data_IF_501775940165
#
_entry.id   IF_501775940165
#
_cell.length_a   1.000
_cell.length_b   1.000
_cell.length_c   1.000
_cell.angle_alpha   90.00
_cell.angle_beta   90.00
_cell.angle_gamma   90.00
#
_symmetry.space_group_name_H-M   'P 1'
#
loop_
_entity.id
_entity.type
_entity.pdbx_description
1 polymer ?
#
# COMPACT_ATOMS: atom_id res chain seq x y z
N UNK A 1 -14.00 5.56 -12.78
CA UNK A 1 -14.63 5.04 -12.01
C UNK A 1 -15.87 3.99 -12.44
N UNK A 2 -16.03 2.93 -11.44
CA UNK A 2 -17.01 2.00 -11.70
C UNK A 2 -18.08 2.84 -11.77
N UNK A 3 -19.21 2.91 -12.72
CA UNK A 3 -20.48 3.34 -12.65
C UNK A 3 -21.70 3.01 -11.40
N UNK A 4 -21.42 1.69 -11.25
CA UNK A 4 -22.09 0.72 -10.68
C UNK A 4 -21.28 0.70 -9.39
N UNK A 5 -20.83 0.39 -9.07
CA UNK A 5 -19.80 0.06 -7.84
C UNK A 5 -19.39 1.30 -6.58
N UNK A 6 -19.22 2.29 -8.03
CA UNK A 6 -18.63 3.19 -7.15
C UNK A 6 -17.04 3.12 -6.97
N UNK A 7 -16.31 2.17 -7.67
CA UNK A 7 -14.96 2.06 -7.23
C UNK A 7 -14.17 3.04 -8.26
N UNK A 8 -13.28 3.77 -7.82
CA UNK A 8 -12.35 4.45 -8.77
C UNK A 8 -10.95 3.46 -8.84
N UNK A 9 -10.87 3.35 -9.63
CA UNK A 9 -9.59 2.25 -10.61
C UNK A 9 -8.68 3.38 -10.42
N UNK A 10 -7.74 3.60 -9.11
CA UNK A 10 -6.77 4.62 -8.94
C UNK A 10 -5.23 3.93 -9.44
N UNK A 11 -4.38 4.88 -9.85
CA UNK A 11 -3.12 3.69 -9.94
C UNK A 11 -2.46 3.64 -8.57
N UNK A 12 -1.61 2.89 -8.40
CA UNK A 12 -0.88 2.17 -7.08
C UNK A 12 -0.35 3.31 -6.57
N UNK A 13 -0.35 3.23 -5.39
CA UNK A 13 -0.39 4.05 -4.68
C UNK A 13 -1.01 4.70 -3.92
N UNK A 14 -2.08 5.27 -4.35
CA UNK A 14 -3.80 6.56 -4.80
C UNK A 14 -4.96 5.99 -4.61
N UNK A 15 -5.73 6.67 -3.94
CA UNK A 15 -6.83 6.16 -3.49
C UNK A 15 -7.88 7.57 -3.55
N UNK A 16 -9.02 7.40 -2.93
CA UNK A 16 -9.85 9.02 -3.37
C UNK A 16 -10.43 8.22 -4.51
N UNK A 17 -11.83 9.80 -4.22
CA UNK A 17 -12.74 9.49 -5.48
C UNK A 17 -11.57 10.02 -6.59
N UNK A 18 -10.87 11.04 -6.50
CA UNK A 18 -10.44 11.75 -7.60
C UNK A 18 -8.33 11.07 -7.85
N UNK A 19 -8.76 9.74 -6.74
CA UNK A 19 -7.13 9.29 -6.78
C UNK A 19 -6.13 10.34 -6.34
N UNK A 20 -6.49 10.98 -5.61
CA UNK A 20 -5.25 12.36 -5.54
C UNK A 20 -4.75 12.01 -4.05
N UNK A 21 -5.45 11.06 -2.96
CA UNK A 21 -4.67 10.56 -1.68
C UNK A 21 -3.93 9.48 -1.65
N UNK A 22 -2.64 9.61 -1.11
CA UNK A 22 -1.87 9.02 -1.32
C UNK A 22 -2.07 7.57 -0.30
N UNK A 23 -1.66 6.72 -0.31
CA UNK A 23 -2.54 5.38 0.58
C UNK A 23 -1.64 6.28 2.03
N UNK A 24 -2.75 5.35 3.00
CA UNK A 24 -2.10 5.32 4.29
C UNK A 24 -0.82 4.73 4.40
N UNK A 25 0.31 4.69 5.69
CA UNK A 25 1.12 4.09 6.03
C UNK A 25 0.21 2.53 6.78
N UNK A 26 0.57 1.51 6.22
CA UNK A 26 0.32 0.01 6.53
C UNK A 26 -0.55 -0.05 4.97
N UNK A 27 -0.80 0.17 4.18
CA UNK A 27 -1.69 -0.23 2.78
C UNK A 27 -0.91 0.40 1.38
N UNK A 28 -1.15 -0.72 0.61
CA UNK A 28 -0.52 -0.37 -0.82
C UNK A 28 -1.43 -0.69 -1.79
N UNK A 29 -1.32 -0.38 -3.13
CA UNK A 29 -1.82 -1.12 -4.04
C UNK A 29 -2.55 -0.12 -5.18
N UNK A 30 -3.72 -0.59 -5.95
CA UNK A 30 -4.77 0.41 -6.54
C UNK A 30 -5.80 0.44 -5.59
N UNK A 31 -5.79 1.56 -5.31
CA UNK A 31 -7.28 1.69 -3.95
C UNK A 31 -6.06 1.74 -2.62
N UNK A 32 -5.54 1.34 -2.75
CA UNK A 32 -5.00 0.87 -1.02
C UNK A 32 -5.39 -0.04 -0.61
N UNK A 33 -5.77 -1.17 -1.27
CA UNK A 33 -7.07 -2.36 -0.99
C UNK A 33 -6.19 -3.52 -0.57
N UNK A 34 -4.82 -3.31 -0.79
CA UNK A 34 -3.78 -4.56 0.03
C UNK A 34 -3.22 -3.43 1.21
N UNK A 35 -3.45 -4.83 2.37
CA UNK A 35 -2.57 -4.15 3.29
C UNK A 35 -1.07 -4.71 3.65
N UNK A 36 0.05 -3.88 3.96
CA UNK A 36 1.15 -4.25 4.30
C UNK A 36 1.21 -5.30 5.90
N UNK A 37 2.08 -5.98 5.01
CA UNK A 37 2.69 -7.00 5.94
C UNK A 37 3.75 -7.89 6.92
N UNK A 38 3.86 -6.48 7.19
CA UNK A 38 5.81 -5.96 7.44
C UNK A 38 5.68 -6.29 9.16
N UNK A 39 6.47 -7.57 9.71
CA UNK A 39 6.29 -8.11 10.78
C UNK A 39 7.68 -7.04 11.40
N UNK A 40 8.65 -6.82 10.84
CA UNK A 40 10.06 -5.67 11.70
C UNK A 40 9.99 -4.82 11.00
N UNK A 41 9.02 -4.05 10.65
CA UNK A 41 9.42 -2.65 10.12
C UNK A 41 8.47 -1.33 10.83
N UNK A 42 9.00 -0.66 11.32
CA UNK A 42 7.58 0.68 12.10
C UNK A 42 7.05 1.57 11.75
N UNK A 43 6.83 1.17 10.31
CA UNK A 43 6.19 2.65 9.49
C UNK A 43 5.87 2.32 8.14
N UNK A 44 5.73 1.33 7.75
CA UNK A 44 4.69 0.85 6.57
C UNK A 44 6.10 0.24 5.25
N UNK A 45 4.80 -0.01 4.59
CA UNK A 45 5.54 -0.55 3.25
C UNK A 45 5.35 0.53 2.11
N UNK A 46 6.20 0.66 1.03
CA UNK A 46 5.80 0.76 -0.27
C UNK A 46 4.24 0.90 -0.62
N UNK A 47 3.41 2.06 -0.96
CA UNK A 47 2.43 2.43 -0.89
C UNK A 47 2.09 1.67 -2.70
N UNK A 48 2.62 1.85 -3.65
CA UNK A 48 2.80 0.92 -4.94
C UNK A 48 2.80 -0.53 -4.98
N UNK A 49 4.17 -1.17 -4.36
CA UNK A 49 4.61 -2.34 -4.72
C UNK A 49 4.29 -3.25 -3.35
N UNK A 50 4.00 -2.44 -2.18
CA UNK A 50 3.93 -3.28 -0.60
C UNK A 50 5.36 -3.52 -0.28
N UNK A 51 6.55 -3.40 -1.11
CA UNK A 51 7.83 -3.63 -0.85
C UNK A 51 7.69 -3.03 0.78
N UNK A 52 8.09 -3.60 1.77
CA UNK A 52 8.89 -3.49 2.93
C UNK A 52 10.34 -3.06 3.33
N UNK A 53 10.00 -1.95 3.88
CA UNK A 53 11.76 -1.37 4.09
C UNK A 53 12.39 -1.79 5.49
N UNK A 54 12.52 -2.88 5.25
CA UNK A 54 13.26 -4.07 6.45
C UNK A 54 14.65 -2.93 7.39
N UNK A 55 14.54 -3.08 8.28
CA UNK A 55 15.81 -2.58 9.39
C UNK A 55 16.90 -3.54 8.77
N UNK A 56 18.26 -3.50 9.23
CA UNK A 56 19.63 -3.83 8.87
C UNK A 56 19.40 -4.93 9.68
N UNK A 57 19.17 -6.68 9.37
CA UNK A 57 19.55 -7.50 10.00
C UNK A 57 18.05 -7.99 9.53
N UNK A 58 16.71 -7.72 9.26
CA UNK A 58 14.97 -8.51 8.72
C UNK A 58 15.31 -8.70 7.39
N UNK A 59 15.08 -10.13 6.92
CA UNK A 59 15.14 -10.59 5.50
C UNK A 59 14.45 -11.13 5.08
N UNK A 60 13.96 -11.11 3.44
CA UNK A 60 12.82 -11.90 3.28
C UNK A 60 11.42 -10.68 2.73
N UNK A 61 10.43 -11.18 1.80
CA UNK A 61 9.22 -9.98 1.80
C UNK A 61 8.59 -9.53 2.84
N UNK A 62 8.31 -9.48 3.95
CA UNK A 62 7.66 -9.20 5.74
C UNK A 62 9.09 -8.87 6.44
N UNK A 63 10.10 -8.83 6.21
CA UNK A 63 10.89 -8.87 7.18
C UNK A 63 11.26 -9.66 8.39
N UNK A 64 11.44 -11.03 7.86
CA UNK A 64 11.45 -11.75 9.22
C UNK A 64 12.69 -12.24 9.43
#
# INVERSE_FOLDING_TARGET
>A
CHHVTGECSCPPGWTGHDCTHPCSSGRWGRGCENSCACDGSDGGCDPVTGACSCEPGFTGERCQ
#
